data_IF_766286359502
#
_entry.id   IF_766286359502
#
_cell.length_a   1.000
_cell.length_b   1.000
_cell.length_c   1.000
_cell.angle_alpha   90.00
_cell.angle_beta   90.00
_cell.angle_gamma   90.00
#
_symmetry.space_group_name_H-M   'P 1'
#
loop_
_entity.id
_entity.type
_entity.pdbx_description
1 polymer ?
#
# COMPACT_ATOMS: atom_id res chain seq x y z
N UNK A 1 -30.39 66.97 6.46
CA UNK A 1 -29.52 67.52 4.88
C UNK A 1 -28.53 67.01 4.88
N UNK A 2 -28.27 65.66 4.64
CA UNK A 2 -27.20 64.62 4.81
C UNK A 2 -26.73 64.61 3.18
N UNK A 3 -25.68 64.94 3.01
CA UNK A 3 -25.45 64.66 1.78
C UNK A 3 -25.03 62.85 1.04
N UNK A 4 -24.87 63.01 -0.19
CA UNK A 4 -25.09 62.09 -1.28
C UNK A 4 -23.63 61.36 -1.69
N UNK A 5 -23.87 60.55 -1.72
CA UNK A 5 -22.49 59.89 -3.14
C UNK A 5 -23.03 58.16 -2.38
N UNK A 6 -23.46 57.24 -3.47
CA UNK A 6 -23.23 56.39 -3.93
C UNK A 6 -23.31 56.22 -5.30
N UNK A 7 -22.28 55.71 -6.22
CA UNK A 7 -22.56 55.17 -7.83
C UNK A 7 -22.51 53.53 -7.70
N UNK A 8 -23.63 53.66 -8.57
CA UNK A 8 -24.32 52.18 -8.69
C UNK A 8 -22.87 51.32 -9.92
N UNK A 9 -22.40 50.45 -9.36
CA UNK A 9 -21.56 49.51 -10.20
C UNK A 9 -22.38 48.48 -11.08
N UNK A 10 -22.23 48.35 -11.65
CA UNK A 10 -22.36 48.08 -13.61
C UNK A 10 -22.72 45.97 -13.33
N UNK A 11 -23.49 45.56 -13.74
CA UNK A 11 -24.04 44.08 -14.49
C UNK A 11 -22.74 42.55 -14.30
N UNK A 12 -22.92 41.99 -14.56
CA UNK A 12 -22.46 40.64 -15.17
C UNK A 12 -23.22 39.52 -14.31
N UNK A 13 -23.97 38.42 -15.52
CA UNK A 13 -24.26 36.83 -15.76
C UNK A 13 -24.27 36.11 -14.70
N UNK A 14 -25.47 35.70 -14.81
CA UNK A 14 -26.21 34.36 -13.98
C UNK A 14 -25.25 33.28 -14.65
N UNK A 15 -24.54 32.75 -14.08
CA UNK A 15 -24.07 31.23 -14.39
C UNK A 15 -24.46 30.53 -13.68
N UNK A 16 -25.07 29.64 -14.53
CA UNK A 16 -25.95 27.88 -13.99
C UNK A 16 -24.85 27.08 -13.34
N UNK A 17 -24.53 26.75 -12.07
CA UNK A 17 -23.80 26.14 -12.03
C UNK A 17 -24.96 24.95 -11.60
N UNK A 18 -24.72 23.59 -12.34
CA UNK A 18 -25.13 22.09 -12.09
C UNK A 18 -24.50 21.85 -11.00
N UNK A 19 -25.17 21.32 -9.58
CA UNK A 19 -24.58 20.61 -8.34
C UNK A 19 -24.65 19.20 -8.80
N UNK A 20 -23.10 19.05 -8.63
CA UNK A 20 -22.29 18.10 -8.76
C UNK A 20 -23.03 17.09 -7.25
N UNK A 21 -23.64 16.03 -7.32
CA UNK A 21 -23.92 15.44 -6.34
C UNK A 21 -22.07 15.27 -5.37
N UNK A 22 -22.61 15.47 -4.28
CA UNK A 22 -21.52 15.16 -2.92
C UNK A 22 -21.93 13.95 -2.68
N UNK A 23 -20.91 13.07 -2.78
CA UNK A 23 -20.64 11.88 -2.45
C UNK A 23 -20.20 11.46 -0.93
N UNK A 24 -21.16 11.07 -0.35
CA UNK A 24 -20.94 11.11 1.05
C UNK A 24 -20.20 10.14 1.64
N UNK A 25 -19.39 10.57 1.99
CA UNK A 25 -18.26 10.04 2.78
C UNK A 25 -18.52 8.97 3.57
N UNK A 26 -18.90 7.29 2.71
CA UNK A 26 -19.11 6.50 3.64
C UNK A 26 -17.63 6.04 3.90
N UNK A 27 -17.77 5.55 5.55
CA UNK A 27 -16.71 5.39 6.65
C UNK A 27 -15.78 4.12 6.19
N UNK A 28 -14.36 4.84 6.03
CA UNK A 28 -13.45 3.65 6.01
C UNK A 28 -12.99 3.69 7.31
N UNK A 29 -13.57 2.70 8.05
CA UNK A 29 -12.80 2.13 9.56
C UNK A 29 -11.84 1.47 9.50
N UNK A 30 -11.88 0.86 8.25
CA UNK A 30 -11.03 -0.78 8.32
C UNK A 30 -9.37 -0.46 8.06
N UNK A 31 -8.55 -1.32 8.59
CA UNK A 31 -6.88 -1.33 7.84
C UNK A 31 -7.15 -1.21 6.25
N UNK A 32 -6.44 -0.76 5.51
CA UNK A 32 -6.79 -1.39 3.82
C UNK A 32 -5.83 -2.66 4.08
N UNK A 33 -7.18 -3.91 3.78
CA UNK A 33 -6.75 -5.29 3.75
C UNK A 33 -5.99 -5.60 1.92
N UNK A 34 -5.26 -6.40 2.13
CA UNK A 34 -4.46 -6.41 1.03
C UNK A 34 -5.63 -7.39 -0.04
N UNK A 35 -5.69 -6.85 -1.23
CA UNK A 35 -6.75 -7.56 -1.99
C UNK A 35 -5.85 -9.14 -2.61
N UNK A 36 -6.12 -9.89 -2.05
CA UNK A 36 -5.28 -11.20 -2.02
C UNK A 36 -6.41 -11.69 -2.86
N UNK A 37 -7.30 -11.50 -3.38
CA UNK A 37 -8.62 -12.36 -3.88
C UNK A 37 -8.15 -12.76 -5.84
N UNK A 38 -7.59 -11.78 -6.36
CA UNK A 38 -6.92 -12.04 -7.57
C UNK A 38 -5.61 -11.56 -7.62
N UNK A 39 -5.00 -12.72 -8.29
CA UNK A 39 -3.65 -12.50 -9.44
C UNK A 39 -3.83 -12.70 -10.88
N UNK A 40 -3.74 -11.00 -11.51
CA UNK A 40 -3.83 -10.92 -12.68
C UNK A 40 -2.54 -11.54 -13.26
N UNK A 41 -2.78 -12.34 -14.54
CA UNK A 41 -1.45 -13.35 -15.15
C UNK A 41 -1.49 -12.39 -16.24
N UNK A 42 -0.20 -12.32 -17.18
CA UNK A 42 -0.25 -11.63 -18.26
C UNK A 42 1.36 -12.08 -18.94
N UNK A 43 0.90 -12.12 -20.05
CA UNK A 43 2.11 -13.25 -20.89
C UNK A 43 2.09 -14.43 -20.90
N UNK A 44 2.77 -15.51 -22.24
CA UNK A 44 2.72 -16.71 -21.92
C UNK A 44 4.32 -17.56 -21.58
N UNK A 45 3.63 -18.60 -20.39
CA UNK A 45 5.16 -18.86 -19.85
C UNK A 45 5.73 -19.65 -20.88
N UNK A 46 7.07 -19.76 -21.01
CA UNK A 46 8.27 -20.48 -21.22
C UNK A 46 8.92 -21.07 -20.38
N UNK A 47 10.07 -22.38 -20.99
CA UNK A 47 10.91 -22.76 -20.39
C UNK A 47 12.25 -21.53 -20.21
N UNK A 48 12.16 -20.46 -20.88
CA UNK A 48 13.34 -19.56 -20.76
C UNK A 48 12.99 -17.95 -19.90
N UNK A 49 11.51 -17.95 -19.74
CA UNK A 49 10.72 -16.33 -19.22
C UNK A 49 11.01 -17.40 -17.63
N UNK A 50 11.00 -15.52 -16.94
CA UNK A 50 10.96 -15.13 -15.80
C UNK A 50 9.67 -15.16 -15.52
N UNK A 51 8.83 -15.62 -13.70
CA UNK A 51 7.63 -15.25 -13.61
C UNK A 51 8.02 -14.25 -12.74
N UNK A 52 7.59 -12.76 -12.63
CA UNK A 52 7.68 -12.07 -11.66
C UNK A 52 6.03 -11.67 -11.05
N UNK A 53 6.06 -11.84 -9.67
CA UNK A 53 4.78 -11.36 -8.82
C UNK A 53 5.46 -10.05 -8.65
N UNK A 54 3.96 -9.23 -8.62
CA UNK A 54 4.13 -7.70 -8.21
C UNK A 54 3.21 -7.91 -7.57
N UNK A 55 3.37 -7.16 -6.17
CA UNK A 55 2.67 -6.90 -4.86
C UNK A 55 2.61 -5.22 -4.89
N UNK A 56 1.35 -4.61 -4.95
CA UNK A 56 1.26 -2.81 -5.02
C UNK A 56 1.77 -2.94 -3.52
N UNK A 57 0.59 -2.66 -2.48
CA UNK A 57 1.36 -2.30 -0.91
C UNK A 57 0.78 -3.82 0.21
N UNK A 58 1.83 -4.16 0.88
CA UNK A 58 1.80 -4.97 1.32
C UNK A 58 1.16 -5.17 3.04
N UNK A 59 1.27 -3.94 3.61
CA UNK A 59 0.28 -3.58 4.99
C UNK A 59 0.96 -4.08 5.96
N UNK A 60 1.93 -4.80 5.76
CA UNK A 60 2.33 -6.13 6.87
C UNK A 60 2.11 -7.43 6.84
N UNK A 61 1.21 -7.87 5.90
CA UNK A 61 0.36 -9.29 5.52
C UNK A 61 1.51 -9.91 4.97
N UNK A 62 3.12 -10.00 5.02
CA UNK A 62 3.88 -10.87 4.25
C UNK A 62 3.00 -12.06 4.04
N UNK A 63 3.22 -12.82 5.21
CA UNK A 63 2.74 -14.25 5.30
C UNK A 63 1.39 -14.44 4.07
N UNK A 64 0.47 -13.67 4.40
CA UNK A 64 -0.56 -13.91 3.78
C UNK A 64 -0.19 -13.96 1.85
N UNK A 65 0.29 -12.88 1.44
CA UNK A 65 1.20 -12.27 0.60
C UNK A 65 1.53 -14.51 -0.25
N UNK A 66 3.04 -14.70 0.56
CA UNK A 66 3.62 -15.75 0.08
C UNK A 66 2.64 -17.16 0.76
N UNK A 67 1.57 -16.97 1.21
CA UNK A 67 0.60 -18.32 1.16
C UNK A 67 0.01 -18.36 -0.19
N UNK A 68 -0.63 -17.25 -0.45
CA UNK A 68 -1.45 -16.62 -1.86
C UNK A 68 -0.44 -17.24 -3.18
N UNK A 69 1.13 -16.99 -3.14
CA UNK A 69 1.86 -17.26 -4.12
C UNK A 69 1.77 -18.64 -3.94
N UNK A 70 2.01 -19.36 -2.66
CA UNK A 70 2.29 -20.55 -3.05
C UNK A 70 0.81 -21.47 -3.19
N UNK A 71 -0.42 -21.07 -3.09
CA UNK A 71 -1.79 -21.33 -3.46
C UNK A 71 -1.69 -21.24 -4.76
N UNK A 72 -1.14 -19.82 -5.73
CA UNK A 72 -1.19 -20.16 -6.91
C UNK A 72 -0.75 -20.93 -7.58
N UNK A 73 0.49 -21.22 -7.04
CA UNK A 73 1.70 -22.31 -8.17
C UNK A 73 1.18 -23.05 -7.96
N UNK A 74 0.52 -23.77 -6.83
CA UNK A 74 -0.26 -25.15 -6.57
C UNK A 74 -1.50 -25.24 -7.64
N UNK A 75 -2.31 -24.27 -7.81
CA UNK A 75 -3.24 -23.93 -8.70
C UNK A 75 -3.13 -24.02 -10.42
N UNK A 76 -1.89 -23.41 -10.75
CA UNK A 76 -1.67 -23.26 -12.19
C UNK A 76 -0.55 -23.74 -12.55
N UNK A 77 0.23 -24.82 -11.27
CA UNK A 77 1.69 -25.42 -11.57
C UNK A 77 2.92 -24.84 -12.41
N UNK A 78 2.57 -23.30 -12.29
CA UNK A 78 3.50 -22.49 -13.19
C UNK A 78 4.52 -22.00 -11.77
N UNK A 79 5.38 -22.05 -11.40
CA UNK A 79 6.51 -21.26 -10.47
C UNK A 79 6.52 -19.78 -10.48
N UNK A 80 6.63 -18.74 -9.69
CA UNK A 80 6.81 -17.42 -9.22
C UNK A 80 8.33 -17.67 -8.79
N UNK A 81 9.78 -16.96 -9.89
CA UNK A 81 10.91 -16.62 -9.32
C UNK A 81 10.97 -15.76 -8.48
N UNK A 82 10.34 -14.26 -8.79
CA UNK A 82 10.78 -13.47 -7.88
C UNK A 82 9.23 -12.74 -7.70
N UNK A 83 9.42 -12.32 -6.17
CA UNK A 83 8.39 -11.01 -5.62
C UNK A 83 9.07 -9.73 -5.63
N UNK A 84 8.36 -8.47 -6.21
CA UNK A 84 8.42 -7.43 -5.80
C UNK A 84 7.83 -6.65 -5.42
N UNK A 85 7.73 -6.01 -4.15
CA UNK A 85 6.79 -5.49 -3.01
C UNK A 85 6.79 -3.77 -3.43
N UNK A 86 6.23 -3.72 -3.96
CA UNK A 86 5.99 -1.82 -4.39
C UNK A 86 6.19 -0.97 -3.31
N UNK A 87 5.70 -1.20 -2.45
CA UNK A 87 5.73 -0.17 -1.11
C UNK A 87 4.49 -0.98 0.44
N UNK A 88 4.25 -0.09 0.92
CA UNK A 88 4.06 -0.58 2.53
C UNK A 88 4.86 -1.42 3.26
N UNK A 89 5.23 -1.90 2.87
CA UNK A 89 6.06 -3.31 3.30
C UNK A 89 5.81 -3.80 5.04
N UNK A 90 6.19 -2.35 5.49
CA UNK A 90 5.87 -2.35 6.93
C UNK A 90 6.94 -3.07 7.73
N UNK A 91 8.68 -3.08 7.43
CA UNK A 91 9.62 -3.92 8.17
C UNK A 91 9.59 -3.52 9.95
N UNK A 92 8.61 -3.95 10.50
CA UNK A 92 8.22 -3.67 12.09
C UNK A 92 9.36 -5.26 12.59
N UNK A 93 10.42 -4.75 13.09
CA UNK A 93 11.01 -5.55 14.11
C UNK A 93 10.92 -5.94 15.33
N UNK A 94 10.28 -5.07 16.43
CA UNK A 94 10.15 -4.16 17.41
C UNK A 94 8.61 -3.41 17.34
N UNK A 95 8.76 -3.17 18.55
CA UNK A 95 7.32 -2.29 18.97
C UNK A 95 7.99 -0.69 18.75
N UNK A 96 8.98 -0.77 19.32
CA UNK A 96 10.09 0.26 18.74
C UNK A 96 9.77 1.09 17.98
N UNK A 97 9.88 0.18 16.78
CA UNK A 97 9.77 0.42 15.41
C UNK A 97 8.63 2.07 14.85
N UNK A 98 7.56 1.48 15.64
CA UNK A 98 6.36 2.21 15.54
C UNK A 98 6.61 3.79 15.41
N UNK A 99 7.98 3.89 16.28
CA UNK A 99 7.90 5.86 16.51
C UNK A 99 8.55 6.66 15.25
N UNK A 100 8.63 5.30 13.99
CA UNK A 100 9.72 5.69 12.77
C UNK A 100 8.79 5.46 11.19
N UNK A 101 7.36 4.76 12.11
CA UNK A 101 6.22 4.36 11.66
C UNK A 101 4.93 5.79 11.22
N UNK A 102 4.72 5.99 9.98
CA UNK A 102 4.00 7.35 9.67
C UNK A 102 2.34 6.83 9.71
N UNK A 103 1.90 6.31 10.53
CA UNK A 103 1.01 5.47 11.03
C UNK A 103 -0.25 6.10 11.99
N UNK A 104 -1.23 6.73 12.08
CA UNK A 104 -2.14 7.36 12.91
C UNK A 104 -2.35 6.10 14.35
N UNK A 105 -2.17 6.00 15.85
CA UNK A 105 -1.64 5.10 16.53
C UNK A 105 -3.00 4.33 17.04
N UNK A 106 -4.38 4.16 16.39
CA UNK A 106 -4.88 3.34 16.41
C UNK A 106 -4.64 1.72 15.50
N UNK A 107 -3.65 2.19 14.61
CA UNK A 107 -3.18 1.12 13.76
C UNK A 107 -2.20 0.44 14.20
N UNK A 108 -1.67 0.67 15.37
CA UNK A 108 -0.49 0.54 16.07
C UNK A 108 -0.27 -0.61 16.72
N UNK A 109 -1.06 -1.45 16.60
CA UNK A 109 -1.73 -2.78 17.14
C UNK A 109 -1.43 -4.10 17.06
N UNK A 110 -0.29 -4.37 16.00
CA UNK A 110 0.27 -5.61 15.62
C UNK A 110 1.87 -5.42 14.96
N UNK A 111 2.70 -6.17 14.78
CA UNK A 111 3.78 -5.96 14.12
C UNK A 111 3.63 -6.27 12.75
N UNK A 112 2.70 -7.05 12.86
CA UNK A 112 2.65 -7.66 11.39
C UNK A 112 3.34 -9.08 10.72
N UNK A 113 3.70 -9.82 10.06
CA UNK A 113 4.43 -11.07 9.96
C UNK A 113 5.42 -10.74 9.55
N UNK A 114 6.12 -9.74 9.30
CA UNK A 114 7.66 -9.74 9.00
C UNK A 114 8.58 -10.11 9.83
N UNK A 115 8.61 -10.12 11.12
CA UNK A 115 9.08 -10.11 12.82
C UNK A 115 9.80 -11.53 12.56
N UNK A 116 8.84 -12.30 11.96
CA UNK A 116 9.49 -13.82 12.39
C UNK A 116 10.90 -14.14 11.17
N UNK A 117 10.13 -13.05 10.02
CA UNK A 117 11.62 -13.68 9.21
C UNK A 117 12.98 -12.19 9.33
N UNK A 118 12.16 -11.34 9.77
CA UNK A 118 13.80 -10.86 10.61
C UNK A 118 14.67 -11.77 10.98
N UNK A 119 13.61 -12.45 12.53
CA UNK A 119 14.70 -12.99 13.26
C UNK A 119 15.22 -14.60 12.93
N UNK A 120 14.69 -14.57 12.12
CA UNK A 120 15.36 -16.43 11.19
C UNK A 120 14.55 -17.30 11.82
N UNK A 121 13.59 -17.07 12.36
CA UNK A 121 12.64 -18.22 12.35
C UNK A 121 11.18 -19.17 11.29
N UNK A 122 11.44 -17.46 10.94
CA UNK A 122 10.69 -18.07 8.92
C UNK A 122 11.77 -17.44 7.50
N UNK A 123 11.87 -18.26 6.96
CA UNK A 123 12.94 -18.17 5.02
C UNK A 123 11.49 -18.21 4.61
N UNK A 124 12.12 -16.42 3.64
CA UNK A 124 10.92 -16.60 2.56
C UNK A 124 10.74 -17.53 1.61
N UNK A 125 9.82 -18.06 1.47
CA UNK A 125 10.06 -18.69 0.40
C UNK A 125 10.51 -18.58 -1.53
N UNK A 126 10.40 -17.54 -1.65
CA UNK A 126 11.01 -17.12 -2.81
C UNK A 126 11.92 -15.63 -2.81
N UNK A 127 12.98 -15.32 -3.60
CA UNK A 127 13.37 -13.79 -3.86
C UNK A 127 12.72 -12.85 -3.87
N UNK A 128 12.47 -11.98 -2.74
CA UNK A 128 11.71 -10.83 -2.35
C UNK A 128 12.43 -9.55 -2.81
N UNK A 129 12.20 -8.65 -3.60
CA UNK A 129 12.16 -7.24 -3.77
C UNK A 129 11.49 -6.47 -3.31
N UNK A 130 12.24 -5.32 -2.03
CA UNK A 130 10.96 -4.73 -1.34
C UNK A 130 11.49 -3.25 -1.68
N UNK A 131 10.49 -2.33 -2.27
CA UNK A 131 10.66 -0.84 -2.55
C UNK A 131 9.60 -0.44 -1.37
N UNK A 132 10.87 0.96 -1.03
CA UNK A 132 9.98 1.34 0.44
C UNK A 132 8.61 2.46 -0.32
N UNK A 133 7.91 1.96 0.51
CA UNK A 133 6.91 3.25 0.61
C UNK A 133 6.30 4.19 1.51
N UNK A 134 5.09 4.51 1.92
CA UNK A 134 4.85 5.93 2.94
C UNK A 134 4.48 5.82 4.31
N UNK A 135 4.43 4.53 4.33
CA UNK A 135 3.77 3.40 5.55
C UNK A 135 5.09 2.59 5.91
N UNK A 136 6.74 3.06 6.23
CA UNK A 136 7.64 2.01 6.70
C UNK A 136 8.08 2.53 7.60
N UNK A 137 8.71 1.18 8.01
CA UNK A 137 9.67 1.67 9.53
C UNK A 137 10.87 2.76 8.92
N UNK A 138 11.13 3.54 8.58
CA UNK A 138 12.11 4.74 8.46
C UNK A 138 13.50 4.40 8.99
N UNK A 139 13.58 3.89 10.21
CA UNK A 139 14.15 3.29 10.74
C UNK A 139 14.92 2.62 10.44
N UNK A 140 14.51 1.37 10.11
CA UNK A 140 14.62 0.08 9.58
C UNK A 140 15.18 -0.03 8.15
N UNK A 141 14.70 0.69 7.39
CA UNK A 141 14.48 0.91 5.99
C UNK A 141 16.47 2.01 5.64
N UNK A 142 16.78 3.39 6.54
CA UNK A 142 17.52 3.65 6.98
C UNK A 142 19.02 2.97 7.48
N UNK A 143 19.05 1.98 8.06
CA UNK A 143 20.07 1.20 8.35
C UNK A 143 20.86 0.51 7.16
N UNK A 144 19.57 0.20 5.78
CA UNK A 144 20.09 0.06 4.87
C UNK A 144 20.18 0.75 3.65
N UNK A 145 20.45 1.99 3.60
CA UNK A 145 20.76 3.04 2.55
C UNK A 145 21.59 2.42 1.19
N UNK A 146 22.53 1.04 1.13
CA UNK A 146 22.89 0.56 0.09
C UNK A 146 22.30 -0.74 -0.27
N UNK A 147 21.52 -1.21 0.43
CA UNK A 147 20.78 -2.56 -0.16
C UNK A 147 21.15 -3.08 1.26
#
# INVERSE_FOLDING_TARGET
PNQNNNRGGRGGGRGNHSRRPQHTAAGRGGAPVVDTSRIEERGTPSDTTLSVAVLGCCHGELGAVYDRIAHHEKETGSKVDLLVCCGDFQSLRSWEDFHSLAVPPKYRNSLGSFLPYYIGAKRAPLPTIVIGGNHESSQALQELYYG
#
